data_IF_349922405129
#
_entry.id   IF_349922405129
#
_cell.length_a   1.000
_cell.length_b   1.000
_cell.length_c   1.000
_cell.angle_alpha   90.00
_cell.angle_beta   90.00
_cell.angle_gamma   90.00
#
_symmetry.space_group_name_H-M   'P 1'
#
loop_
_entity.id
_entity.type
_entity.pdbx_description
1 polymer ?
#
# COMPACT_ATOMS: atom_id res chain seq x y z
N UNK A 1 -43.57 -14.85 -34.37
CA UNK A 1 -42.14 -15.51 -34.39
C UNK A 1 -41.63 -14.38 -33.66
N UNK A 2 -41.03 -14.42 -32.55
CA UNK A 2 -40.34 -13.05 -32.10
C UNK A 2 -38.62 -13.34 -32.24
N UNK A 3 -38.09 -12.43 -32.93
CA UNK A 3 -36.75 -12.98 -33.31
C UNK A 3 -35.88 -12.04 -32.31
N UNK A 4 -35.18 -12.44 -31.54
CA UNK A 4 -34.48 -12.17 -30.75
C UNK A 4 -33.69 -10.97 -30.77
N UNK A 5 -33.77 -9.84 -30.65
CA UNK A 5 -32.26 -8.58 -30.39
C UNK A 5 -31.58 -9.09 -29.48
N UNK A 6 -30.27 -9.82 -29.83
CA UNK A 6 -28.83 -10.18 -29.36
C UNK A 6 -28.05 -8.67 -29.14
N UNK A 7 -28.62 -7.71 -28.15
CA UNK A 7 -28.16 -6.80 -27.35
C UNK A 7 -26.63 -7.07 -26.92
N UNK A 8 -25.68 -8.04 -27.58
CA UNK A 8 -23.99 -7.87 -27.01
C UNK A 8 -23.65 -6.15 -26.80
N UNK A 9 -24.07 -6.17 -25.20
CA UNK A 9 -23.17 -4.62 -24.93
C UNK A 9 -21.61 -4.86 -25.14
N UNK A 10 -21.31 -3.97 -25.68
CA UNK A 10 -20.05 -3.64 -25.73
C UNK A 10 -19.10 -3.91 -24.23
N UNK A 11 -17.92 -4.17 -24.17
CA UNK A 11 -16.50 -3.39 -23.51
C UNK A 11 -16.11 -4.28 -22.24
N UNK A 12 -15.22 -5.32 -22.36
CA UNK A 12 -14.34 -5.25 -21.27
C UNK A 12 -13.45 -5.44 -22.09
N UNK A 13 -12.91 -4.20 -22.85
CA UNK A 13 -11.33 -3.91 -22.68
C UNK A 13 -10.90 -2.61 -21.71
N UNK A 14 -10.43 -3.64 -20.63
CA UNK A 14 -8.78 -3.36 -19.51
C UNK A 14 -7.79 -3.00 -20.45
N UNK A 15 -8.25 -1.00 -21.15
CA UNK A 15 -6.86 -0.79 -21.55
C UNK A 15 -5.85 -0.20 -20.14
N UNK A 16 -4.63 -1.20 -20.16
CA UNK A 16 -3.67 -0.90 -19.11
C UNK A 16 -3.82 -0.34 -17.39
N UNK A 17 -2.98 -0.10 -16.81
CA UNK A 17 -2.73 0.40 -15.87
C UNK A 17 -3.61 1.69 -15.25
N UNK A 18 -4.36 2.32 -14.64
CA UNK A 18 -4.62 3.59 -14.78
C UNK A 18 -3.80 4.25 -13.59
N UNK A 19 -3.55 5.61 -14.07
CA UNK A 19 -2.44 6.37 -13.18
C UNK A 19 -2.87 6.90 -12.57
N UNK A 20 -4.33 7.47 -12.53
CA UNK A 20 -5.00 7.82 -10.97
C UNK A 20 -6.05 7.28 -11.69
N UNK A 21 -6.54 6.55 -9.83
CA UNK A 21 -8.13 6.05 -9.55
C UNK A 21 -8.52 7.27 -8.46
N UNK A 22 -9.95 6.89 -8.39
CA UNK A 22 -10.53 7.83 -7.24
C UNK A 22 -11.55 7.02 -6.63
N UNK A 23 -11.54 6.90 -5.10
CA UNK A 23 -11.96 6.42 -4.01
C UNK A 23 -12.67 7.30 -2.83
N UNK A 24 -14.12 7.14 -2.98
CA UNK A 24 -14.53 8.02 -2.66
C UNK A 24 -13.80 9.87 -2.17
N UNK A 25 -13.84 9.96 -3.89
CA UNK A 25 -13.63 11.60 -4.08
C UNK A 25 -12.18 11.70 -3.73
N UNK A 26 -11.23 10.63 -3.04
CA UNK A 26 -9.83 10.87 -3.04
C UNK A 26 -9.32 10.34 -4.12
N UNK A 27 -8.01 11.11 -4.66
CA UNK A 27 -7.42 10.63 -5.93
C UNK A 27 -5.78 9.98 -4.88
N UNK A 28 -6.10 8.70 -6.10
CA UNK A 28 -4.78 7.83 -5.82
C UNK A 28 -3.96 7.53 -7.03
N UNK A 29 -2.45 7.76 -7.16
CA UNK A 29 -2.31 8.37 -8.23
C UNK A 29 -1.08 6.85 -8.42
N UNK A 30 -0.48 6.79 -9.58
CA UNK A 30 0.44 5.22 -9.52
C UNK A 30 -0.74 4.47 -10.61
N UNK A 31 0.20 3.25 -11.11
CA UNK A 31 -0.37 2.17 -12.07
C UNK A 31 -1.31 0.99 -11.30
N UNK A 32 -2.45 1.82 -10.61
CA UNK A 32 -3.56 0.69 -10.16
C UNK A 32 -4.24 -0.10 -11.23
N UNK A 33 -4.56 -1.07 -11.35
CA UNK A 33 -4.67 -2.44 -12.06
C UNK A 33 -6.35 -2.54 -11.95
N UNK A 34 -7.05 -1.70 -10.72
CA UNK A 34 -8.43 -1.58 -10.27
C UNK A 34 -8.57 -0.64 -9.27
N UNK A 35 -10.14 0.13 -9.17
CA UNK A 35 -10.62 1.10 -7.92
C UNK A 35 -10.12 0.73 -6.75
N UNK A 36 -9.41 -0.21 -6.32
CA UNK A 36 -9.78 -0.60 -4.96
C UNK A 36 -7.84 -0.81 -4.61
N UNK A 37 -7.29 0.20 -5.34
CA UNK A 37 -5.50 0.80 -4.88
C UNK A 37 -4.76 -0.42 -5.17
N UNK A 38 -4.80 -1.43 -6.11
CA UNK A 38 -4.15 -2.85 -6.10
C UNK A 38 -3.47 -2.35 -7.50
N UNK A 39 -1.83 -2.01 -7.47
CA UNK A 39 -1.55 -1.62 -8.31
C UNK A 39 -0.81 -2.76 -9.27
N UNK A 40 0.47 -2.65 -10.30
CA UNK A 40 1.14 -3.42 -10.79
C UNK A 40 2.02 -4.48 -10.09
N UNK A 41 2.48 -3.84 -9.25
CA UNK A 41 3.49 -4.44 -8.20
C UNK A 41 2.97 -5.10 -7.00
N UNK A 42 2.16 -4.98 -6.91
CA UNK A 42 1.24 -5.45 -5.10
C UNK A 42 -0.90 -5.49 -5.79
N UNK A 43 -1.02 -7.04 -5.84
CA UNK A 43 -2.44 -6.92 -6.27
C UNK A 43 -3.12 -8.29 -5.84
N UNK A 44 -2.41 -8.27 -4.91
CA UNK A 44 -3.72 -9.53 -4.23
C UNK A 44 -4.88 -9.13 -3.54
N UNK A 45 -5.75 -9.93 -2.97
CA UNK A 45 -7.39 -9.84 -2.61
C UNK A 45 -6.93 -8.34 -1.38
N UNK A 46 -5.77 -8.75 -0.42
CA UNK A 46 -5.01 -8.12 0.70
C UNK A 46 -4.70 -6.76 0.62
N UNK A 47 -4.31 -6.36 -0.45
CA UNK A 47 -3.07 -4.90 -1.41
C UNK A 47 -4.05 -3.92 -1.48
N UNK A 48 -5.24 -3.72 -0.47
CA UNK A 48 -6.36 -2.73 -0.54
C UNK A 48 -6.12 -1.17 -0.10
N UNK A 49 -4.50 -1.23 0.13
CA UNK A 49 -4.97 -0.25 0.80
C UNK A 49 -4.00 0.92 -0.04
N UNK A 50 -3.95 2.57 -0.24
CA UNK A 50 -3.01 3.43 -0.37
C UNK A 50 -2.42 4.25 0.58
N UNK A 51 -0.98 4.23 0.57
CA UNK A 51 -0.27 5.18 1.72
C UNK A 51 -0.08 6.78 1.17
N UNK A 52 -0.04 7.73 2.20
CA UNK A 52 -0.21 9.14 2.35
C UNK A 52 1.00 9.13 2.05
N UNK A 53 1.81 9.64 0.99
CA UNK A 53 3.74 10.27 0.95
C UNK A 53 3.74 11.14 2.09
N UNK A 54 4.65 11.54 3.08
CA UNK A 54 5.16 12.66 3.92
C UNK A 54 5.62 13.83 2.93
N UNK A 55 6.33 13.48 1.89
CA UNK A 55 7.19 14.52 0.68
C UNK A 55 5.82 14.70 0.03
N UNK A 56 4.70 14.50 0.09
CA UNK A 56 3.87 15.66 -1.14
C UNK A 56 2.42 15.57 -1.19
N UNK A 57 2.24 14.70 0.02
CA UNK A 57 0.55 14.40 0.99
C UNK A 57 -0.07 13.62 -0.56
N UNK A 58 0.33 13.03 -1.27
CA UNK A 58 -0.35 12.36 -2.43
C UNK A 58 -0.58 11.15 -2.01
N UNK A 59 -1.63 10.37 -2.08
CA UNK A 59 -2.05 8.78 -2.22
C UNK A 59 -1.33 8.06 -3.45
N UNK A 60 -0.60 7.03 -2.61
CA UNK A 60 0.07 5.75 -3.81
C UNK A 60 -0.24 4.60 -3.36
N UNK A 61 -0.52 3.35 -4.19
CA UNK A 61 -1.27 1.95 -3.98
C UNK A 61 0.22 1.24 -3.29
N UNK A 62 1.87 1.87 -3.43
CA UNK A 62 3.07 1.39 -2.78
C UNK A 62 4.22 2.59 -3.07
N UNK A 63 5.47 2.18 -2.54
CA UNK A 63 6.51 2.41 -2.24
C UNK A 63 7.11 2.90 -4.07
N UNK A 64 6.92 1.61 -4.34
CA UNK A 64 7.66 1.32 -6.26
C UNK A 64 6.19 2.53 -6.77
N UNK A 65 4.99 2.37 -6.82
CA UNK A 65 4.52 3.52 -7.71
C UNK A 65 4.73 4.85 -7.40
N UNK A 66 5.45 5.37 -6.12
CA UNK A 66 5.96 6.43 -5.90
C UNK A 66 6.94 6.77 -6.49
N UNK A 67 8.09 5.89 -6.31
CA UNK A 67 9.50 6.40 -6.90
C UNK A 67 9.31 6.78 -8.63
N UNK A 68 8.34 5.77 -9.07
CA UNK A 68 8.14 5.68 -10.87
C UNK A 68 7.41 7.12 -11.47
N UNK A 69 6.83 7.36 -10.07
CA UNK A 69 5.78 8.51 -11.17
C UNK A 69 6.51 9.93 -9.80
N UNK A 70 7.03 9.95 -8.91
CA UNK A 70 7.10 11.23 -8.43
C UNK A 70 8.55 11.21 -8.47
N UNK A 71 9.21 12.68 -9.01
CA UNK A 71 10.25 13.50 -9.36
C UNK A 71 10.93 14.21 -8.02
N UNK A 72 10.83 13.67 -6.72
CA UNK A 72 11.53 13.82 -5.45
C UNK A 72 11.43 12.50 -4.72
N UNK A 73 12.31 12.41 -3.69
CA UNK A 73 12.88 11.54 -2.68
C UNK A 73 11.59 11.13 -1.68
N UNK A 74 11.03 9.92 -1.10
CA UNK A 74 10.20 9.42 -0.31
C UNK A 74 10.58 10.44 1.01
N UNK A 75 9.64 10.48 2.13
CA UNK A 75 10.39 10.75 3.17
C UNK A 75 9.13 10.32 4.18
N UNK A 76 9.43 9.87 5.09
CA UNK A 76 8.97 9.01 6.35
C UNK A 76 8.15 9.37 7.01
N UNK A 77 6.91 8.96 7.75
CA UNK A 77 5.98 10.30 8.89
C UNK A 77 6.74 9.85 9.86
N UNK A 78 7.36 11.09 10.49
CA UNK A 78 7.88 10.93 12.09
C UNK A 78 6.78 10.19 12.98
N UNK A 79 7.13 9.52 14.06
CA UNK A 79 6.41 9.21 15.19
C UNK A 79 5.67 9.70 15.87
N UNK A 80 6.29 11.09 16.12
CA UNK A 80 5.47 12.28 16.65
C UNK A 80 4.18 12.70 15.66
N UNK A 81 4.02 12.38 14.59
CA UNK A 81 2.90 12.54 13.25
C UNK A 81 2.27 11.66 13.16
N UNK A 82 2.40 10.37 13.99
CA UNK A 82 1.38 8.91 13.88
C UNK A 82 -0.04 8.88 13.72
N UNK A 83 0.25 10.56 14.50
CA UNK A 83 -1.89 10.40 14.00
C UNK A 83 -2.32 11.12 13.34
N UNK A 84 -1.52 11.53 12.01
CA UNK A 84 -2.03 12.05 10.77
C UNK A 84 -2.74 10.80 10.00
N UNK A 85 -3.77 11.44 9.05
CA UNK A 85 -4.22 10.42 8.67
C UNK A 85 -3.83 10.43 7.16
N UNK A 86 -3.26 8.80 7.07
CA UNK A 86 -1.85 8.64 6.07
C UNK A 86 -2.22 7.03 5.33
N UNK A 87 -3.39 6.82 5.41
CA UNK A 87 -3.53 5.31 5.16
C UNK A 87 -5.07 5.46 4.51
N UNK A 88 -5.46 5.13 3.38
CA UNK A 88 -6.83 4.56 2.92
C UNK A 88 -7.15 3.92 2.45
N UNK A 89 -8.16 3.21 3.02
CA UNK A 89 -8.83 1.80 2.65
C UNK A 89 -9.32 1.97 1.08
N UNK A 90 -8.76 1.25 0.02
CA UNK A 90 -8.78 0.99 -0.82
C UNK A 90 -10.58 0.64 -1.41
N UNK A 91 -11.34 -0.08 -0.63
CA UNK A 91 -12.50 -0.60 -0.36
C UNK A 91 -13.47 0.66 -0.03
N UNK A 92 -13.53 1.11 0.69
CA UNK A 92 -14.69 1.79 1.18
C UNK A 92 -14.36 3.50 1.66
N UNK A 93 -12.96 3.78 0.83
CA UNK A 93 -12.37 5.12 1.38
C UNK A 93 -12.55 5.90 2.87
N UNK A 94 -11.95 5.17 3.86
CA UNK A 94 -12.14 5.25 4.78
C UNK A 94 -10.21 5.66 5.34
N UNK A 95 -10.35 6.68 5.72
CA UNK A 95 -8.92 7.57 6.08
C UNK A 95 -8.25 6.61 7.39
N UNK A 96 -7.10 6.18 7.64
CA UNK A 96 -6.80 5.70 8.91
C UNK A 96 -5.71 6.49 9.45
N UNK A 97 -5.33 6.83 10.64
CA UNK A 97 -4.23 7.59 10.74
C UNK A 97 -2.93 5.81 10.69
N UNK A 98 -1.94 6.75 11.31
CA UNK A 98 -0.54 5.26 10.90
C UNK A 98 -0.88 4.48 12.46
N UNK A 99 -1.27 5.18 13.56
CA UNK A 99 -1.23 4.79 14.91
C UNK A 99 -2.44 3.89 14.65
N UNK A 100 -3.87 4.09 14.20
CA UNK A 100 -4.96 3.26 14.01
C UNK A 100 -4.37 2.08 13.23
N UNK A 101 -3.90 2.87 11.70
CA UNK A 101 -3.84 1.37 10.73
C UNK A 101 -2.47 0.46 11.50
N UNK A 102 -1.52 0.72 12.29
CA UNK A 102 -1.05 -0.36 13.01
C UNK A 102 -1.90 -1.14 14.31
N UNK A 103 -2.54 -0.08 14.95
CA UNK A 103 -3.57 -1.26 15.62
C UNK A 103 -4.50 -1.63 15.13
N UNK A 104 -5.31 -2.06 13.97
CA UNK A 104 -6.40 -2.41 13.40
C UNK A 104 -6.37 -4.07 12.89
N UNK A 105 -5.43 -4.79 13.55
CA UNK A 105 -5.29 -5.65 13.10
C UNK A 105 -5.09 -6.77 11.61
N UNK A 106 -4.72 -5.88 10.95
CA UNK A 106 -5.02 -6.28 9.49
C UNK A 106 -6.35 -5.77 8.53
N UNK A 107 -7.19 -5.24 9.53
CA UNK A 107 -9.06 -5.35 9.04
C UNK A 107 -9.21 -3.88 8.84
N UNK A 108 -9.85 -3.34 8.14
CA UNK A 108 -10.04 -1.86 8.01
C UNK A 108 -11.37 -1.73 8.95
N UNK A 109 -11.37 -0.60 9.99
CA UNK A 109 -12.61 -0.76 11.32
C UNK A 109 -13.41 -0.33 10.68
N UNK A 110 -13.53 0.18 9.43
CA UNK A 110 -15.35 1.13 8.91
C UNK A 110 -15.59 -0.40 8.21
N UNK A 111 -15.14 -0.70 7.36
CA UNK A 111 -15.83 -1.85 6.63
C UNK A 111 -15.52 -3.48 6.53
N UNK A 112 -14.44 -3.69 7.62
CA UNK A 112 -13.59 -5.14 7.84
C UNK A 112 -13.20 -5.63 6.62
N UNK A 113 -13.10 -4.89 5.84
CA UNK A 113 -12.38 -5.51 4.99
C UNK A 113 -10.77 -5.76 5.32
N UNK A 114 -10.23 -7.06 4.56
CA UNK A 114 -8.74 -7.79 5.44
C UNK A 114 -7.60 -6.60 4.00
N UNK A 115 -6.43 -6.49 5.22
CA UNK A 115 -5.34 -5.93 4.80
C UNK A 115 -4.12 -6.36 4.88
N UNK A 116 -3.30 -6.80 3.87
CA UNK A 116 -1.90 -7.46 3.91
C UNK A 116 -1.16 -7.49 5.16
N UNK A 117 -1.31 -8.28 6.04
CA UNK A 117 0.00 -8.25 7.27
C UNK A 117 1.63 -8.41 6.69
N UNK A 118 1.33 -8.85 5.44
CA UNK A 118 3.00 -8.28 4.90
C UNK A 118 3.54 -6.87 4.52
N UNK A 119 2.39 -6.25 4.46
CA UNK A 119 3.21 -4.91 4.63
C UNK A 119 3.40 -4.10 5.97
N UNK A 120 3.54 -5.20 6.87
CA UNK A 120 4.55 -4.46 7.99
C UNK A 120 6.04 -4.57 8.28
N UNK A 121 6.47 -5.48 7.16
CA UNK A 121 7.93 -5.69 6.63
C UNK A 121 8.41 -4.73 5.76
N UNK A 122 7.25 -3.55 5.28
CA UNK A 122 7.93 -2.23 4.56
C UNK A 122 7.38 -0.66 5.44
N UNK A 123 7.10 -1.04 6.65
CA UNK A 123 6.94 -0.34 7.72
C UNK A 123 8.16 1.01 7.28
N UNK A 124 8.96 0.23 7.45
CA UNK A 124 10.21 1.55 7.64
C UNK A 124 10.63 2.37 6.00
N UNK A 125 9.38 2.28 5.23
CA UNK A 125 9.54 2.86 3.77
C UNK A 125 8.51 3.73 3.99
N UNK A 126 7.51 4.31 5.03
CA UNK A 126 6.48 5.05 5.16
C UNK A 126 6.28 6.07 6.42
N UNK A 127 7.14 5.15 7.61
CA UNK A 127 7.37 5.25 8.78
C UNK A 127 8.63 5.32 10.08
N UNK A 128 8.37 6.32 10.19
CA UNK A 128 9.97 5.98 11.34
C UNK A 128 9.89 5.11 12.43
N UNK A 129 9.84 3.81 11.81
CA UNK A 129 10.22 2.93 13.34
C UNK A 129 11.68 2.70 13.31
N UNK A 130 11.42 2.44 14.56
CA UNK A 130 12.88 1.67 15.33
C UNK A 130 13.32 0.64 13.96
N UNK A 131 14.12 0.22 13.19
CA UNK A 131 14.19 -1.07 13.03
C UNK A 131 14.75 -2.09 13.50
N UNK A 132 14.29 -3.23 13.89
CA UNK A 132 14.70 -4.73 14.29
C UNK A 132 15.46 -5.17 13.69
N UNK A 133 17.10 -4.34 14.01
CA UNK A 133 18.15 -4.60 13.61
C UNK A 133 18.49 -5.97 13.40
N UNK A 134 18.73 -7.05 12.40
CA UNK A 134 19.24 -8.11 12.64
C UNK A 134 20.65 -8.26 13.25
N UNK A 135 21.05 -8.54 14.22
CA UNK A 135 22.40 -8.34 14.63
C UNK A 135 22.91 -10.24 13.80
N UNK A 136 23.75 -9.63 12.90
CA UNK A 136 24.48 -10.82 12.34
C UNK A 136 25.39 -10.78 13.31
N UNK A 137 24.96 -11.82 14.11
CA UNK A 137 25.98 -12.43 15.34
C UNK A 137 27.04 -12.97 14.21
N UNK A 138 28.43 -12.50 14.12
CA UNK A 138 29.56 -13.21 13.79
C UNK A 138 29.70 -14.37 14.05
N UNK A 139 29.95 -14.96 13.60
CA UNK A 139 30.33 -16.58 14.04
C UNK A 139 31.75 -16.39 14.57
N UNK A 140 31.85 -16.31 15.36
CA UNK A 140 33.05 -16.61 15.97
C UNK A 140 33.56 -18.37 15.53
N UNK A 141 34.78 -17.92 14.71
CA UNK A 141 35.29 -19.51 14.45
C UNK A 141 35.84 -19.65 15.83
N UNK A 142 35.39 -20.55 16.14
CA UNK A 142 36.20 -21.82 17.12
C UNK A 142 37.56 -22.58 16.79
N UNK A 143 38.48 -21.30 17.26
CA UNK A 143 39.79 -22.56 16.89
C UNK A 143 40.57 -22.71 18.02
N UNK A 144 40.49 -23.28 19.03
CA UNK A 144 41.07 -23.62 20.19
C UNK A 144 42.55 -24.78 18.91
N UNK A 145 43.66 -24.51 19.18
CA UNK A 145 44.90 -25.03 18.91
C UNK A 145 46.13 -24.52 19.98
N UNK A 146 46.00 -24.89 20.97
CA UNK A 146 47.24 -25.86 21.11
C UNK A 146 48.27 -24.51 22.01
N UNK A 147 48.80 -24.47 23.54
CA UNK A 147 49.68 -24.89 23.89
C UNK A 147 49.85 -25.55 25.53
#
# INVERSE_FOLDING_TARGET
MLLNISIASAQDQTSGPFNIIQIEGIRVFGKSIDHQTRCVHWHSNLDVIAIKFKCCDKYYPCFSCHEEEADHEHQVWPKAEFNQKAILCGVCGHELSVTDYMNANNTCPKCEASFNPGCSNHYHLYFDVEEKKKIKTKKINKHEKSR
#
